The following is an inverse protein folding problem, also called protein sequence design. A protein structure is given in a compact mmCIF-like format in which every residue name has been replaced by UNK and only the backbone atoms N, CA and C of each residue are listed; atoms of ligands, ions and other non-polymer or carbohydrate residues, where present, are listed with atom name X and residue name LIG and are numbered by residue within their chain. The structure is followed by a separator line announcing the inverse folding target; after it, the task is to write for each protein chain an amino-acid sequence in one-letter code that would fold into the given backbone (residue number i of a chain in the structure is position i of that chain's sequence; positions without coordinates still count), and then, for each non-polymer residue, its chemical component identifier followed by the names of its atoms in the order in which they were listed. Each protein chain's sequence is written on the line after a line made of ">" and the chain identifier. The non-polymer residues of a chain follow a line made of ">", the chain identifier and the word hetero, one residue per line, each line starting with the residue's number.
data_IF_295618150445
#
_entry.id   IF_295618150445
#
_cell.length_a   1.000
_cell.length_b   1.000
_cell.length_c   1.000
_cell.angle_alpha   90.00
_cell.angle_beta   90.00
_cell.angle_gamma   90.00
#
_symmetry.space_group_name_H-M   'P 1'
#
loop_
_entity.id
_entity.type
_entity.pdbx_description
1 polymer ?
#
# COMPACT_ATOMS: atom_id res chain seq x y z
N UNK A 1 -18.84 -10.27 8.04
CA UNK A 1 -17.31 -10.66 7.51
C UNK A 1 -16.24 -9.94 7.80
N UNK A 2 -15.41 -10.68 8.70
CA UNK A 2 -14.44 -10.43 8.92
C UNK A 2 -12.80 -10.12 7.25
N UNK A 3 -12.49 -9.07 7.09
CA UNK A 3 -11.71 -8.20 6.20
C UNK A 3 -10.22 -8.83 6.00
N UNK A 4 -10.07 -9.89 6.56
CA UNK A 4 -9.08 -10.77 6.48
C UNK A 4 -8.82 -11.36 5.22
N UNK A 5 -7.13 -11.01 4.60
CA UNK A 5 -7.20 -12.20 3.56
C UNK A 5 -5.49 -12.41 3.76
N UNK A 6 -5.03 -13.74 3.52
CA UNK A 6 -4.03 -14.51 3.59
C UNK A 6 -3.74 -14.36 1.31
N UNK A 7 -2.20 -14.31 1.20
CA UNK A 7 -1.75 -14.73 -0.49
C UNK A 7 -0.25 -15.10 -0.02
N UNK A 8 0.16 -16.46 -0.55
CA UNK A 8 1.26 -16.42 -0.91
C UNK A 8 1.67 -16.53 -2.54
N UNK A 9 3.11 -16.02 -2.25
CA UNK A 9 3.59 -16.15 -3.63
C UNK A 9 4.86 -16.70 -3.74
N UNK A 10 5.57 -17.76 -4.41
CA UNK A 10 6.99 -18.50 -4.87
C UNK A 10 6.95 -18.63 -5.71
N UNK A 11 8.09 -17.44 -5.97
CA UNK A 11 9.08 -18.01 -7.46
C UNK A 11 10.32 -18.65 -7.32
N UNK A 12 11.10 -18.60 -8.42
CA UNK A 12 13.01 -19.06 -8.30
C UNK A 12 13.53 -17.57 -7.44
N UNK A 13 12.96 -16.62 -7.33
CA UNK A 13 13.73 -15.17 -6.76
C UNK A 13 13.11 -15.05 -5.26
N UNK A 14 11.75 -15.10 -5.01
CA UNK A 14 10.80 -14.73 -4.04
C UNK A 14 10.17 -16.17 -3.05
N UNK A 15 10.12 -16.00 -2.20
CA UNK A 15 9.13 -16.39 -0.96
C UNK A 15 8.30 -15.76 -0.70
N UNK A 16 7.51 -15.42 -0.57
CA UNK A 16 5.89 -14.55 0.21
C UNK A 16 5.03 -15.06 0.42
N UNK A 17 4.72 -14.70 1.60
CA UNK A 17 3.97 -14.64 2.69
C UNK A 17 2.66 -13.07 3.02
N UNK A 18 2.06 -12.85 2.78
CA UNK A 18 1.25 -11.59 3.65
C UNK A 18 -0.20 -11.81 4.37
N UNK A 19 -0.69 -11.63 5.24
CA UNK A 19 -1.92 -11.28 5.70
C UNK A 19 -1.97 -10.08 6.54
N UNK A 20 -3.25 -9.59 5.54
CA UNK A 20 -4.00 -8.36 5.62
C UNK A 20 -5.05 -8.67 5.91
N UNK A 21 -5.33 -7.76 7.50
CA UNK A 21 -6.98 -7.36 8.39
C UNK A 21 -6.77 -6.18 8.23
N UNK A 22 -8.33 -5.56 7.32
CA UNK A 22 -8.42 -4.23 7.11
C UNK A 22 -9.24 -3.42 8.53
N UNK A 23 -9.32 -4.70 9.45
CA UNK A 23 -10.69 -4.20 10.40
C UNK A 23 -9.64 -4.62 11.93
N UNK A 24 -7.79 -4.19 11.94
CA UNK A 24 -6.95 -4.62 12.20
C UNK A 24 -7.31 -3.51 13.58
N UNK A 25 -6.11 -2.96 14.17
CA UNK A 25 -5.10 -2.58 15.22
C UNK A 25 -4.56 -1.65 15.08
N UNK A 26 -3.43 -1.85 14.13
CA UNK A 26 -2.24 -1.47 13.40
C UNK A 26 -1.31 -2.24 13.82
N UNK A 27 -1.15 -3.47 13.72
CA UNK A 27 0.00 -4.53 14.82
C UNK A 27 0.55 -4.63 13.22
N UNK A 28 2.13 -4.99 13.70
CA UNK A 28 2.71 -5.42 12.12
C UNK A 28 3.92 -6.56 12.69
N UNK A 29 3.47 -7.80 11.87
CA UNK A 29 4.89 -8.77 12.24
C UNK A 29 5.48 -8.78 10.69
N UNK A 30 6.81 -8.43 10.97
CA UNK A 30 7.37 -7.57 9.01
C UNK A 30 8.53 -8.55 9.23
N UNK A 31 8.67 -8.82 7.74
CA UNK A 31 10.26 -9.33 7.61
C UNK A 31 10.36 -9.52 6.18
N UNK A 32 11.11 -8.51 5.80
CA UNK A 32 11.16 -8.63 4.13
C UNK A 32 12.97 -8.45 3.84
N UNK A 33 13.79 -8.27 5.17
CA UNK A 33 15.03 -8.33 4.80
C UNK A 33 15.84 -6.96 4.70
N UNK A 34 14.43 -5.87 4.11
CA UNK A 34 15.34 -4.45 3.83
C UNK A 34 14.46 -3.67 5.09
N UNK A 35 15.49 -3.32 6.34
CA UNK A 35 15.12 -3.11 7.83
C UNK A 35 14.53 -1.45 6.97
N UNK A 36 14.51 -0.75 6.37
CA UNK A 36 13.67 0.68 6.17
C UNK A 36 12.67 0.43 4.96
N UNK A 37 12.32 -0.77 4.31
CA UNK A 37 11.32 -1.16 3.86
C UNK A 37 10.48 -1.86 5.11
N UNK A 38 10.76 -2.73 5.90
CA UNK A 38 10.11 -2.79 7.03
C UNK A 38 9.24 -1.89 7.95
N UNK A 39 10.22 -1.01 7.97
CA UNK A 39 9.68 0.23 8.67
C UNK A 39 8.60 1.12 8.04
N UNK A 40 9.19 1.27 6.61
CA UNK A 40 7.19 1.09 5.69
C UNK A 40 6.35 1.07 6.13
N UNK A 41 6.23 -0.49 5.70
CA UNK A 41 4.95 -1.29 6.14
C UNK A 41 4.87 -1.43 7.31
N UNK A 42 5.56 -1.13 8.46
CA UNK A 42 4.97 -0.54 9.91
C UNK A 42 4.19 0.94 10.15
N UNK A 43 4.90 1.46 9.60
CA UNK A 43 4.37 3.11 9.10
C UNK A 43 2.37 2.72 8.66
N UNK A 44 2.81 2.16 7.49
CA UNK A 44 0.96 1.46 6.96
C UNK A 44 -0.04 0.90 7.63
N UNK A 45 0.54 -0.14 8.39
CA UNK A 45 0.07 -1.08 9.57
C UNK A 45 -0.84 0.02 10.72
N UNK A 46 0.33 0.82 11.22
CA UNK A 46 0.03 1.30 12.42
C UNK A 46 -1.08 2.50 11.81
N UNK A 47 -0.52 3.36 11.14
CA UNK A 47 -1.36 4.64 10.68
C UNK A 47 -2.55 4.54 9.92
N UNK A 48 -3.08 3.12 8.88
CA UNK A 48 -4.11 2.58 8.75
C UNK A 48 -5.01 1.62 9.61
N UNK A 49 -4.52 1.09 10.48
CA UNK A 49 -5.11 0.69 11.52
C UNK A 49 -5.76 -1.01 11.28
N UNK A 50 -4.36 -1.06 10.05
CA UNK A 50 -4.77 -2.43 9.56
C UNK A 50 -3.72 -3.21 10.83
N UNK A 51 -3.92 -4.48 10.37
CA UNK A 51 -3.18 -5.63 11.38
C UNK A 51 -2.35 -6.21 9.64
N UNK A 52 -1.10 -6.09 10.13
CA UNK A 52 -0.37 -6.84 8.71
C UNK A 52 0.68 -7.77 9.21
N UNK A 53 0.93 -8.79 8.48
CA UNK A 53 2.11 -9.91 8.76
C UNK A 53 2.55 -9.84 6.98
N UNK A 54 3.63 -9.84 7.12
CA UNK A 54 4.25 -9.68 5.96
C UNK A 54 5.57 -10.88 5.88
N UNK A 55 5.44 -11.98 5.37
CA UNK A 55 7.47 -12.63 5.23
C UNK A 55 7.78 -12.69 3.77
N UNK A 56 8.69 -12.28 3.75
CA UNK A 56 9.49 -12.38 2.70
C UNK A 56 11.00 -12.79 2.64
N UNK A 57 11.15 -13.60 1.69
CA UNK A 57 12.64 -14.52 1.18
C UNK A 57 13.07 -14.16 -0.08
N UNK A 58 13.84 -12.93 -0.20
CA UNK A 58 13.56 -12.78 -1.76
C UNK A 58 15.12 -13.04 -2.17
N UNK A 59 15.93 -12.69 -3.53
CA UNK A 59 17.21 -12.91 -3.60
C UNK A 59 18.18 -11.47 -2.96
N UNK A 60 18.20 -11.16 -2.38
CA UNK A 60 18.83 -9.54 -1.99
C UNK A 60 20.70 -9.45 -2.40
N UNK A 61 21.12 -11.23 -2.91
CA UNK A 61 22.45 -11.17 -3.39
C UNK A 61 22.26 -10.67 -4.48
N UNK A 62 21.17 -9.99 -5.36
CA UNK A 62 21.28 -9.42 -6.44
C UNK A 62 20.87 -8.13 -6.58
N UNK A 63 20.25 -7.90 -5.54
CA UNK A 63 19.51 -6.36 -5.67
C UNK A 63 18.03 -6.58 -4.63
N UNK A 64 17.32 -5.11 -4.56
CA UNK A 64 16.41 -4.93 -3.83
C UNK A 64 15.23 -5.58 -4.52
N UNK A 65 15.12 -5.58 -6.15
CA UNK A 65 13.99 -4.97 -7.05
C UNK A 65 12.79 -6.10 -6.52
N UNK A 66 13.36 -7.87 -6.82
CA UNK A 66 12.52 -8.63 -6.89
C UNK A 66 11.77 -9.07 -5.69
N UNK A 67 12.80 -8.31 -4.76
CA UNK A 67 11.86 -8.27 -3.14
C UNK A 67 10.55 -7.45 -3.23
N UNK A 68 11.14 -6.03 -3.44
CA UNK A 68 9.82 -4.78 -3.29
C UNK A 68 9.21 -5.07 -4.38
N UNK A 69 9.24 -5.30 -5.64
CA UNK A 69 8.46 -5.29 -6.60
C UNK A 69 6.84 -6.71 -6.17
N UNK A 70 7.76 -8.01 -5.93
CA UNK A 70 6.50 -8.79 -5.92
C UNK A 70 6.16 -9.01 -3.95
N UNK A 71 6.76 -8.18 -3.64
CA UNK A 71 5.89 -7.79 -1.87
C UNK A 71 4.71 -6.88 -2.64
N UNK A 72 5.13 -6.38 -3.62
CA UNK A 72 3.91 -5.05 -4.07
C UNK A 72 2.83 -5.79 -4.82
N UNK A 73 3.07 -6.94 -5.74
CA UNK A 73 1.79 -7.40 -5.83
C UNK A 73 1.28 -8.79 -4.57
N UNK A 74 1.68 -9.13 -3.82
CA UNK A 74 0.92 -10.44 -3.33
C UNK A 74 -0.14 -9.14 -2.07
N UNK A 75 0.99 -7.98 -1.86
CA UNK A 75 0.29 -6.75 -0.53
C UNK A 75 -1.23 -6.35 -1.47
N UNK A 76 -0.93 -5.74 -2.84
CA UNK A 76 -2.40 -5.66 -3.85
C UNK A 76 -2.87 -6.64 -3.53
N UNK A 77 -2.97 -8.01 -3.81
CA UNK A 77 -3.64 -9.27 -3.94
C UNK A 77 -4.29 -9.12 -2.93
N UNK A 78 -3.55 -8.69 -1.43
CA UNK A 78 -4.45 -9.09 -0.23
C UNK A 78 -5.23 -7.83 -0.16
N UNK A 79 -5.08 -7.07 -0.25
CA UNK A 79 -5.72 -5.85 -0.86
C UNK A 79 -7.58 -6.08 -1.28
N UNK A 80 -7.49 -6.54 -2.80
CA UNK A 80 -7.90 -6.72 -3.61
C UNK A 80 -9.04 -8.13 -2.54
N UNK A 81 -8.17 -9.10 -2.13
CA UNK A 81 -9.44 -10.31 -1.59
C UNK A 81 -9.78 -9.60 0.00
N UNK A 82 -9.10 -8.86 0.70
CA UNK A 82 -9.68 -8.22 1.47
C UNK A 82 -10.50 -7.49 1.58
N UNK A 83 -10.81 -6.25 0.82
CA UNK A 83 -12.36 -5.58 0.33
C UNK A 83 -13.23 -6.34 -0.46
N UNK A 84 -12.92 -7.28 -1.32
CA UNK A 84 -14.05 -8.00 -1.61
C UNK A 84 -14.94 -7.54 -2.75
N UNK A 85 -16.26 -7.50 -2.48
CA UNK A 85 -17.36 -7.62 -3.50
C UNK A 85 -17.32 -5.94 -3.28
N UNK A 86 -16.73 -5.31 -2.44
CA UNK A 86 -16.64 -3.29 -2.43
C UNK A 86 -18.07 -2.66 -1.84
N UNK A 87 -19.44 -3.86 -1.74
CA UNK A 87 -20.32 -3.70 -1.58
C UNK A 87 -20.03 -2.19 0.05
N UNK A 88 -21.16 -1.27 -0.13
CA UNK A 88 -21.30 -0.72 1.39
C UNK A 88 -19.84 -0.03 1.75
N UNK A 89 -18.56 -0.16 0.76
CA UNK A 89 -17.16 1.13 1.59
C UNK A 89 -17.17 1.88 0.87
N UNK A 90 -16.85 3.06 1.20
CA UNK A 90 -16.77 4.82 0.91
C UNK A 90 -16.06 4.66 -0.44
N UNK A 91 -15.34 3.48 -0.97
CA UNK A 91 -14.62 3.25 -2.25
C UNK A 91 -13.41 4.44 -2.47
N UNK A 92 -13.78 5.55 -2.25
CA UNK A 92 -12.58 6.46 -2.69
C UNK A 92 -12.49 6.90 -1.07
N UNK A 93 -10.93 7.31 -1.27
CA UNK A 93 -10.02 7.64 0.14
C UNK A 93 -9.15 8.75 -0.23
N UNK A 94 -8.59 10.17 0.68
CA UNK A 94 -7.60 10.63 0.15
C UNK A 94 -6.96 11.15 1.78
N UNK A 95 -6.05 11.27 1.34
CA UNK A 95 -5.04 12.19 2.98
C UNK A 95 -3.99 12.98 1.84
N UNK A 96 -4.40 14.06 3.22
CA UNK A 96 -2.74 15.21 2.77
C UNK A 96 -2.16 14.94 3.88
N UNK A 97 -0.72 14.88 4.15
CA UNK A 97 -0.30 14.15 5.37
C UNK A 97 1.37 15.07 5.59
N UNK A 98 1.73 16.17 6.86
CA UNK A 98 2.71 16.30 7.18
C UNK A 98 3.43 15.53 7.93
N UNK A 99 4.90 15.80 7.36
CA UNK A 99 6.19 14.94 8.13
C UNK A 99 7.31 15.81 7.48
N UNK A 100 7.20 16.64 8.84
CA UNK A 100 7.81 17.61 9.00
C UNK A 100 7.94 18.63 7.85
N UNK A 101 8.73 18.56 7.10
CA UNK A 101 9.11 19.76 6.21
C UNK A 101 8.86 19.47 4.92
N UNK A 102 8.29 17.73 4.80
CA UNK A 102 7.33 17.24 3.38
C UNK A 102 5.94 17.27 3.80
N UNK A 103 5.43 17.72 2.72
CA UNK A 103 3.66 17.11 2.80
C UNK A 103 3.32 16.30 1.30
N UNK A 104 2.67 15.07 1.40
CA UNK A 104 2.46 14.14 0.67
C UNK A 104 0.91 14.18 0.79
N UNK A 105 0.48 14.45 -0.84
CA UNK A 105 -0.80 14.14 -0.73
C UNK A 105 -0.77 12.28 -1.31
N UNK A 106 -2.30 11.63 -0.93
CA UNK A 106 -2.22 10.51 -1.56
C UNK A 106 -4.07 9.98 -2.06
N UNK A 107 -3.95 9.60 -2.72
CA UNK A 107 -5.56 9.69 -2.98
C UNK A 107 -6.11 8.25 -4.04
N UNK A 108 -6.90 7.43 -3.40
CA UNK A 108 -7.06 5.66 -4.11
C UNK A 108 -8.60 6.01 -4.14
N UNK A 109 -8.89 5.56 -5.65
CA UNK A 109 -10.44 4.61 -6.28
C UNK A 109 -10.22 3.56 -6.55
N UNK A 110 -11.07 2.51 -5.40
CA UNK A 110 -11.11 1.02 -5.90
C UNK A 110 -11.84 0.84 -6.73
N UNK A 111 -11.61 1.51 -7.93
CA UNK A 111 -12.41 1.61 -8.90
C UNK A 111 -12.14 0.20 -10.07
N UNK A 112 -11.49 -0.93 -9.96
CA UNK A 112 -11.47 -2.38 -10.06
C UNK A 112 -10.94 -2.03 -11.72
N UNK A 113 -10.02 -0.81 -12.05
CA UNK A 113 -9.32 -0.60 -12.89
C UNK A 113 -7.81 0.49 -12.57
N UNK A 114 -6.70 -0.40 -12.88
CA UNK A 114 -5.69 -0.40 -12.27
C UNK A 114 -5.40 1.23 -13.28
N UNK A 115 -4.23 2.17 -12.27
CA UNK A 115 -3.79 3.26 -12.72
C UNK A 115 -2.60 3.71 -11.77
N UNK A 116 -1.57 3.61 -11.91
CA UNK A 116 -0.77 4.30 -10.74
C UNK A 116 -0.29 5.66 -11.16
N UNK A 117 -0.21 6.91 -10.81
CA UNK A 117 0.24 8.35 -10.75
C UNK A 117 1.58 8.36 -9.52
N UNK A 118 2.44 8.76 -9.45
CA UNK A 118 3.52 8.76 -8.90
C UNK A 118 4.03 9.91 -9.31
N UNK A 119 4.21 11.15 -8.24
CA UNK A 119 4.76 12.59 -8.49
C UNK A 119 5.80 12.57 -7.29
N UNK A 120 6.91 11.74 -6.86
CA UNK A 120 7.87 11.92 -5.78
C UNK A 120 9.06 12.32 -6.42
N UNK A 121 10.13 12.90 -5.91
CA UNK A 121 11.46 13.30 -6.60
C UNK A 121 12.16 12.96 -5.48
N UNK A 122 13.09 11.88 -5.68
CA UNK A 122 14.39 11.85 -4.74
C UNK A 122 15.59 12.29 -5.22
N UNK A 123 16.36 12.66 -4.26
CA UNK A 123 17.71 13.45 -4.29
C UNK A 123 19.47 12.59 -4.22
N UNK A 124 18.78 11.25 -3.21
CA UNK A 124 19.75 10.07 -3.24
C UNK A 124 19.16 8.55 -3.55
N UNK A 125 19.95 7.88 -3.86
CA UNK A 125 20.08 6.11 -4.40
C UNK A 125 19.68 5.51 -3.23
N UNK A 126 19.49 5.69 -2.18
CA UNK A 126 19.27 4.95 -1.08
C UNK A 126 18.65 5.54 0.49
N UNK A 127 17.83 5.14 0.75
CA UNK A 127 17.38 5.82 2.44
C UNK A 127 17.42 4.29 3.10
N UNK A 128 18.74 3.77 3.79
CA UNK A 128 19.02 2.59 4.57
C UNK A 128 19.52 1.60 3.39
N UNK A 129 18.61 0.91 3.14
CA UNK A 129 19.22 -0.55 2.25
C UNK A 129 18.35 -0.94 1.50
N UNK A 130 17.35 0.34 0.93
CA UNK A 130 15.81 0.53 -0.30
C UNK A 130 16.52 1.36 -1.08
N UNK A 131 16.68 1.22 -2.46
CA UNK A 131 16.71 1.61 -3.83
C UNK A 131 15.70 2.94 -3.36
N UNK A 132 15.74 4.28 -3.34
CA UNK A 132 14.67 4.94 -3.93
C UNK A 132 13.40 4.55 -5.03
N UNK A 133 14.54 3.77 -6.19
CA UNK A 133 13.64 3.75 -7.35
C UNK A 133 12.35 2.56 -7.22
N UNK A 134 12.86 1.92 -6.15
CA UNK A 134 11.89 0.79 -5.99
C UNK A 134 10.52 1.30 -5.27
N UNK A 135 10.83 2.31 -4.54
CA UNK A 135 9.12 2.97 -4.04
C UNK A 135 8.17 3.07 -5.28
N UNK A 136 8.25 4.03 -6.40
CA UNK A 136 7.55 3.49 -7.38
C UNK A 136 7.38 2.19 -7.78
N UNK A 137 8.16 1.21 -7.63
CA UNK A 137 8.02 0.09 -8.27
C UNK A 137 6.81 -0.76 -7.35
N UNK A 138 7.15 -0.48 -5.80
CA UNK A 138 6.13 -0.94 -4.76
C UNK A 138 4.99 -0.39 -5.26
N UNK A 139 4.93 0.42 -5.38
CA UNK A 139 3.21 1.35 -5.29
C UNK A 139 2.46 0.98 -6.74
N UNK A 140 3.67 0.67 -7.69
CA UNK A 140 3.10 -0.03 -8.95
C UNK A 140 2.17 -0.82 -9.11
N UNK A 141 3.32 -1.98 -8.65
CA UNK A 141 2.64 -3.49 -7.95
C UNK A 141 1.51 -3.99 -7.56
N UNK A 142 1.70 -2.96 -6.59
CA UNK A 142 0.23 -2.52 -5.60
C UNK A 142 -0.94 -2.41 -6.19
N UNK A 143 -1.08 -1.29 -6.96
CA UNK A 143 -1.96 -0.50 -7.80
C UNK A 143 -2.69 -1.24 -8.37
N UNK A 144 -1.66 -2.24 -8.98
CA UNK A 144 -1.80 -2.78 -10.71
C UNK A 144 -2.56 -4.26 -9.88
N UNK A 145 -2.03 -4.66 -8.92
CA UNK A 145 -2.66 -6.04 -8.36
C UNK A 145 -3.81 -5.94 -8.10
N UNK A 146 -4.24 -4.44 -6.70
CA UNK A 146 -5.40 -4.15 -6.17
C UNK A 146 -6.40 -3.85 -6.70
N UNK A 147 -6.02 -3.50 -8.09
CA UNK A 147 -6.75 -3.03 -9.26
C UNK A 147 -7.40 -2.19 -8.91
N UNK A 148 -6.64 -0.72 -8.16
CA UNK A 148 -7.31 0.53 -8.23
C UNK A 148 -6.47 1.91 -8.76
N UNK A 149 -6.83 2.83 -9.12
CA UNK A 149 -6.55 4.33 -9.03
C UNK A 149 -5.86 4.41 -7.97
N UNK A 150 -4.43 4.86 -8.19
CA UNK A 150 -3.38 5.35 -6.66
C UNK A 150 -2.90 6.42 -7.23
N UNK A 151 -2.96 7.76 -6.69
CA UNK A 151 -2.00 8.91 -7.23
C UNK A 151 -1.50 8.79 -5.39
N UNK A 152 0.30 9.35 -6.19
CA UNK A 152 0.72 10.05 -5.04
C UNK A 152 1.86 11.07 -5.13
N UNK A 153 1.47 12.12 -4.39
CA UNK A 153 2.29 12.79 -4.91
C UNK A 153 2.73 13.97 -3.93
N UNK A 154 4.27 14.20 -4.05
CA UNK A 154 4.62 15.16 -2.99
C UNK A 154 4.74 16.33 -3.04
N UNK A 155 4.24 17.45 -2.22
CA UNK A 155 3.63 18.45 -2.21
C UNK A 155 4.91 20.10 -2.10
N UNK A 156 5.36 19.58 -1.01
CA UNK A 156 6.46 20.03 -0.46
C UNK A 156 7.65 19.59 0.16
N UNK A 157 9.05 20.05 0.49
CA UNK A 157 9.88 18.68 1.03
C UNK A 157 10.76 18.72 0.48
N UNK A 158 11.91 18.06 0.77
CA UNK A 158 12.90 17.26 0.28
C UNK A 158 13.56 16.03 0.76
N UNK A 159 13.60 15.97 2.31
CA UNK A 159 14.34 14.74 2.93
C UNK A 159 13.96 13.34 1.74
N UNK A 160 14.19 13.11 1.50
CA UNK A 160 14.15 11.61 0.57
C UNK A 160 13.48 10.50 2.26
N UNK A 161 14.19 10.08 3.17
CA UNK A 161 13.14 9.44 4.33
C UNK A 161 11.95 10.25 4.54
N UNK A 162 11.28 11.09 4.48
CA UNK A 162 10.60 12.12 5.00
C UNK A 162 9.47 11.87 3.82
N UNK A 163 9.87 11.92 3.18
CA UNK A 163 9.14 11.66 1.43
C UNK A 163 8.60 9.95 1.24
N UNK A 164 9.29 9.81 1.32
CA UNK A 164 9.06 8.19 1.31
C UNK A 164 7.89 7.79 2.62
N UNK A 165 8.39 8.32 3.83
CA UNK A 165 7.41 7.45 4.99
C UNK A 165 5.74 8.50 4.71
N UNK A 166 6.13 9.99 4.40
CA UNK A 166 4.83 10.59 3.95
C UNK A 166 3.87 9.66 3.11
N UNK A 167 4.66 9.02 2.13
CA UNK A 167 3.51 8.34 1.10
C UNK A 167 3.13 7.42 1.41
N UNK A 168 3.98 6.72 2.44
CA UNK A 168 3.03 5.11 2.92
C UNK A 168 2.46 5.52 4.16
N UNK A 169 2.73 6.50 4.59
CA UNK A 169 1.34 7.32 5.90
C UNK A 169 0.17 7.15 5.14
N UNK A 170 0.25 8.39 4.34
CA UNK A 170 -0.93 9.15 3.78
C UNK A 170 -1.52 7.83 2.62
N UNK A 171 -1.15 6.91 1.89
CA UNK A 171 -1.78 5.92 1.33
C UNK A 171 -2.48 4.72 1.92
N UNK A 172 -2.03 4.85 3.87
CA UNK A 172 -2.33 4.12 4.81
C UNK A 172 -3.66 4.69 5.27
N UNK A 173 -4.07 5.63 5.33
CA UNK A 173 -4.79 6.97 5.75
C UNK A 173 -6.27 7.01 4.69
N UNK A 174 -5.61 6.77 3.14
CA UNK A 174 -7.02 7.09 2.29
C UNK A 174 -6.88 5.75 2.15
N UNK A 175 -6.31 4.59 2.41
CA UNK A 175 -6.86 3.57 2.13
C UNK A 175 -8.23 3.11 3.21
N UNK A 176 -7.33 3.29 4.39
CA UNK A 176 -8.12 3.05 5.66
C UNK A 176 -10.15 4.09 5.30
N UNK A 177 -9.65 5.23 4.56
CA UNK A 177 -10.87 5.71 4.30
C UNK A 177 -11.74 5.32 3.35
N UNK A 178 -11.07 4.79 2.34
CA UNK A 178 -11.67 4.09 0.92
C UNK A 178 -12.39 3.03 1.51
N UNK A 179 -11.96 1.85 2.65
CA UNK A 179 -12.66 0.79 2.93
C UNK A 179 -13.32 0.59 3.83
N UNK A 180 -13.75 2.21 4.69
CA UNK A 180 -14.58 2.13 5.63
C UNK A 180 -16.01 2.26 5.09
N UNK A 181 -16.94 1.76 5.60
CA UNK A 181 -18.26 1.25 5.47
C UNK A 181 -19.07 2.28 5.83
N UNK A 182 -19.87 2.62 4.52
CA UNK A 182 -20.76 4.41 4.12
C UNK A 182 -22.33 3.42 4.71
N UNK A 183 -22.83 3.61 5.46
CA UNK A 183 -24.41 2.87 5.98
C UNK A 183 -25.29 3.65 5.41
N UNK A 184 -25.18 4.79 4.46
CA UNK A 184 -25.92 5.33 3.61
C UNK A 184 -26.18 4.50 2.23
N UNK A 185 -24.69 3.87 1.93
CA UNK A 185 -25.12 2.89 0.85
C UNK A 185 -26.12 1.55 0.95
N UNK A 186 -26.19 1.25 2.16
CA UNK A 186 -27.13 0.26 2.29
C UNK A 186 -27.03 -1.24 1.66
N UNK A 187 -25.31 -1.55 1.75
CA UNK A 187 -25.13 -2.52 1.28
C UNK A 187 -24.65 -2.78 -0.55
N UNK A 188 -24.88 -1.36 -0.87
CA UNK A 188 -24.77 -1.48 -2.58
C UNK A 188 -23.29 -0.97 -3.08
N UNK A 189 -23.24 -0.89 -3.94
CA UNK A 189 -21.72 -0.44 -4.37
C UNK A 189 -21.90 0.60 -5.31
N UNK A 190 -20.99 1.79 -4.80
CA UNK A 190 -20.61 2.88 -4.68
C UNK A 190 -20.21 3.21 -6.40
N UNK A 191 -20.92 2.91 -7.67
CA UNK A 191 -20.87 3.37 -8.33
C UNK A 191 -22.16 3.13 -9.59
N UNK A 192 -22.53 4.55 -10.03
CA UNK A 192 -23.84 4.57 -11.41
C UNK A 192 -23.71 3.01 -12.49
N UNK A 193 -22.67 2.27 -12.89
CA UNK A 193 -22.37 1.29 -13.41
C UNK A 193 -23.64 -0.05 -12.35
N UNK A 194 -22.87 0.31 -11.11
CA UNK A 194 -23.83 -0.95 -10.52
C UNK A 194 -23.46 -1.95 -10.43
N UNK A 195 -21.62 -1.93 -10.92
CA UNK A 195 -21.24 -2.75 -10.64
C UNK A 195 -19.22 -1.66 -10.87
N UNK A 196 -18.25 -2.47 -10.39
CA UNK A 196 -17.07 -2.09 -10.08
C UNK A 196 -16.01 -3.40 -10.23
#
# INVERSE_FOLDING_TARGET
>A
MERIATVTRTTKETDIAITLNLDGTGKADLSTGIGFFDHMLDGFARHGFFDLECKVKGDLQVDGHHTVEDTGIVFGEAIKKAVGDKKGINRYGYFILPMDEVLALCAVDLSGRPYLNFECEFTVPKVGELDTELVKEFFYAVSYSAMMNLHIKQLAGSNDHHIIEAAFKAFAKALDEATQYDSRLSGQVLSTKGSL
#
